data_IF_068783960970
#
_entry.id   IF_068783960970
#
_cell.length_a   1.000
_cell.length_b   1.000
_cell.length_c   1.000
_cell.angle_alpha   90.00
_cell.angle_beta   90.00
_cell.angle_gamma   90.00
#
_symmetry.space_group_name_H-M   'P 1'
#
loop_
_entity.id
_entity.type
_entity.pdbx_description
1 polymer ?
#
# COMPACT_ATOMS: atom_id res chain seq x y z
N UNK A 1 13.88 18.10 -27.41
CA UNK A 1 14.26 16.98 -28.24
C UNK A 1 14.33 15.96 -27.23
N UNK A 2 15.63 15.89 -26.52
CA UNK A 2 16.14 15.17 -25.44
C UNK A 2 14.84 14.38 -24.39
N UNK A 3 13.95 15.75 -23.91
CA UNK A 3 12.96 15.49 -23.03
C UNK A 3 11.65 14.81 -23.64
N UNK A 4 11.38 14.86 -24.58
CA UNK A 4 10.01 13.98 -25.86
C UNK A 4 11.05 12.68 -26.03
N UNK A 5 11.81 12.16 -25.98
CA UNK A 5 12.41 10.94 -26.31
C UNK A 5 12.42 10.09 -24.91
N UNK A 6 12.95 10.89 -23.54
CA UNK A 6 13.11 10.55 -22.33
C UNK A 6 11.99 10.01 -22.14
N UNK A 7 10.57 11.19 -22.48
CA UNK A 7 8.99 10.95 -22.19
C UNK A 7 8.51 9.44 -23.06
N UNK A 8 8.70 9.73 -23.76
CA UNK A 8 8.62 8.44 -24.49
C UNK A 8 9.34 6.92 -24.26
N UNK A 9 10.51 6.99 -23.89
CA UNK A 9 11.24 6.18 -23.31
C UNK A 9 10.36 5.28 -21.48
N UNK A 10 10.49 6.75 -20.95
CA UNK A 10 9.17 6.10 -19.54
C UNK A 10 8.25 5.69 -19.55
N UNK A 11 7.34 6.30 -20.75
CA UNK A 11 6.22 5.52 -21.22
C UNK A 11 5.68 4.08 -21.57
N UNK A 12 6.97 4.22 -22.30
CA UNK A 12 7.63 2.67 -22.60
C UNK A 12 7.77 1.15 -22.10
N UNK A 13 8.77 2.17 -20.87
CA UNK A 13 9.00 1.01 -19.72
C UNK A 13 8.28 0.77 -18.56
N UNK A 14 6.95 2.25 -18.39
CA UNK A 14 6.03 1.89 -17.75
C UNK A 14 4.87 0.51 -18.29
N UNK A 15 4.86 0.79 -19.35
CA UNK A 15 4.14 -0.23 -20.08
C UNK A 15 4.44 -1.68 -19.85
N UNK A 16 5.67 -1.60 -20.37
CA UNK A 16 6.23 -3.54 -20.17
C UNK A 16 6.40 -3.80 -18.73
N UNK A 17 6.92 -2.73 -17.83
CA UNK A 17 6.38 -3.31 -16.41
C UNK A 17 5.25 -3.67 -16.07
N UNK A 18 4.52 -2.89 -16.29
CA UNK A 18 3.21 -3.26 -16.54
C UNK A 18 2.41 -4.89 -16.75
N UNK A 19 3.07 -5.46 -17.99
CA UNK A 19 2.57 -6.39 -18.44
C UNK A 19 3.38 -7.36 -17.98
N UNK A 20 4.51 -7.08 -17.42
CA UNK A 20 5.78 -8.30 -17.17
C UNK A 20 5.16 -8.63 -15.57
N UNK A 21 4.26 -7.50 -14.96
CA UNK A 21 4.12 -7.69 -13.76
C UNK A 21 2.88 -8.12 -13.59
N UNK A 22 1.93 -8.02 -14.26
CA UNK A 22 0.64 -8.97 -14.49
C UNK A 22 0.76 -10.06 -14.96
N UNK A 23 1.34 -10.77 -15.86
CA UNK A 23 2.07 -12.42 -16.53
C UNK A 23 2.71 -12.09 -15.04
N UNK A 24 3.62 -12.03 -14.15
CA UNK A 24 3.86 -12.79 -13.32
C UNK A 24 2.70 -13.11 -11.89
N UNK A 25 2.24 -11.94 -11.48
CA UNK A 25 0.78 -12.18 -10.89
C UNK A 25 -0.09 -13.27 -11.46
N UNK A 26 -0.72 -13.08 -12.48
CA UNK A 26 -0.99 -14.35 -13.22
C UNK A 26 -1.10 -15.53 -13.17
N UNK A 27 0.46 -15.69 -13.12
CA UNK A 27 1.18 -17.15 -13.13
C UNK A 27 1.36 -17.62 -11.47
N UNK A 28 1.60 -16.93 -10.85
CA UNK A 28 1.43 -17.13 -9.40
C UNK A 28 -0.08 -16.91 -9.06
N UNK A 29 -0.58 -17.02 -9.24
CA UNK A 29 -2.25 -17.49 -9.17
C UNK A 29 -2.42 -18.74 -9.85
N UNK A 30 -2.31 -18.97 -10.54
CA UNK A 30 -2.15 -20.01 -11.42
C UNK A 30 -1.25 -21.66 -10.50
N UNK A 31 -0.28 -20.66 -9.80
CA UNK A 31 0.60 -21.68 -9.30
C UNK A 31 -0.01 -21.91 -7.89
N UNK A 32 -0.80 -21.77 -7.45
CA UNK A 32 -1.29 -21.32 -6.02
C UNK A 32 -2.73 -22.74 -5.96
N UNK A 33 -3.27 -22.62 -7.62
CA UNK A 33 -4.52 -23.43 -7.53
C UNK A 33 -3.84 -25.08 -8.49
N UNK A 34 -2.35 -25.02 -9.15
CA UNK A 34 -2.25 -26.55 -9.51
C UNK A 34 -1.28 -27.16 -8.43
N UNK A 35 -0.23 -26.29 -7.78
CA UNK A 35 0.04 -26.50 -6.48
C UNK A 35 1.62 -27.64 -7.19
N UNK A 36 2.34 -27.48 -7.96
CA UNK A 36 3.17 -27.72 -8.99
C UNK A 36 4.43 -27.11 -9.07
N UNK A 37 5.68 -28.18 -8.62
CA UNK A 37 7.12 -27.38 -8.24
C UNK A 37 7.45 -26.38 -9.68
N UNK A 38 6.98 -27.22 -11.13
CA UNK A 38 7.29 -26.65 -12.36
C UNK A 38 6.98 -25.07 -12.56
N UNK A 39 5.07 -25.23 -12.36
CA UNK A 39 4.64 -24.07 -11.69
C UNK A 39 4.96 -22.93 -11.33
N UNK A 40 5.33 -23.39 -9.48
CA UNK A 40 6.50 -22.60 -9.05
C UNK A 40 7.97 -21.71 -9.39
N UNK A 41 8.49 -22.54 -10.40
CA UNK A 41 9.78 -22.52 -11.13
C UNK A 41 9.78 -21.25 -11.99
N UNK A 42 8.24 -21.64 -13.11
CA UNK A 42 8.36 -20.59 -14.32
C UNK A 42 7.77 -18.96 -13.17
N UNK A 43 7.19 -19.12 -12.37
CA UNK A 43 6.34 -17.76 -11.36
C UNK A 43 8.39 -17.43 -11.26
N UNK A 44 9.46 -18.03 -10.75
CA UNK A 44 10.46 -17.18 -10.24
C UNK A 44 11.47 -17.11 -11.34
N UNK A 45 11.43 -17.60 -12.73
CA UNK A 45 11.81 -17.10 -13.91
C UNK A 45 11.41 -15.57 -14.68
N UNK A 46 9.94 -15.46 -14.52
CA UNK A 46 8.91 -14.54 -14.83
C UNK A 46 9.55 -13.37 -13.50
N UNK A 47 9.68 -13.65 -12.51
CA UNK A 47 9.86 -12.64 -11.34
C UNK A 47 11.44 -12.12 -12.13
N UNK A 48 12.68 -12.93 -11.96
CA UNK A 48 13.73 -12.70 -12.30
C UNK A 48 13.89 -11.81 -13.73
N UNK A 49 13.04 -11.81 -14.88
CA UNK A 49 12.67 -11.34 -15.68
C UNK A 49 12.18 -9.75 -15.24
N UNK A 50 11.10 -9.73 -14.69
CA UNK A 50 11.02 -8.78 -14.48
C UNK A 50 11.32 -8.04 -13.44
N UNK A 51 12.07 -8.04 -12.72
CA UNK A 51 13.00 -7.74 -12.09
C UNK A 51 14.71 -7.23 -12.57
N UNK A 52 14.77 -7.52 -13.32
CA UNK A 52 15.89 -7.61 -14.36
C UNK A 52 15.65 -6.26 -15.32
N UNK A 53 14.30 -6.29 -15.86
CA UNK A 53 14.15 -5.03 -16.72
C UNK A 53 14.03 -3.74 -16.05
N UNK A 54 13.24 -4.04 -14.53
CA UNK A 54 13.23 -2.94 -13.38
C UNK A 54 14.69 -2.31 -13.33
N UNK A 55 15.76 -3.17 -12.72
CA UNK A 55 16.58 -2.53 -12.48
C UNK A 55 17.20 -1.87 -14.10
N UNK A 56 17.22 -2.59 -14.75
CA UNK A 56 18.22 -1.99 -16.19
C UNK A 56 17.42 -0.55 -16.37
N UNK A 57 15.97 -0.77 -16.41
CA UNK A 57 14.79 0.52 -17.03
C UNK A 57 15.23 1.64 -16.19
N UNK A 58 15.23 1.62 -14.76
CA UNK A 58 14.97 2.62 -13.78
C UNK A 58 16.40 3.44 -13.34
N UNK A 59 16.46 4.30 -14.85
CA UNK A 59 17.89 5.16 -15.16
C UNK A 59 17.16 6.75 -14.73
N UNK A 60 16.42 7.13 -13.91
CA UNK A 60 15.75 8.22 -13.96
C UNK A 60 14.47 7.70 -12.99
N UNK A 61 14.50 9.73 -11.74
CA UNK A 61 13.76 9.87 -11.04
C UNK A 61 12.05 9.08 -11.34
N UNK A 62 11.72 9.63 -12.14
CA UNK A 62 10.47 10.01 -12.42
C UNK A 62 9.98 8.52 -13.45
N UNK A 63 10.88 7.65 -13.73
CA UNK A 63 10.45 6.05 -14.01
C UNK A 63 10.37 5.76 -13.03
N UNK A 64 11.56 6.12 -11.99
CA UNK A 64 10.99 5.32 -10.50
C UNK A 64 9.71 5.51 -9.98
N UNK A 65 9.39 6.94 -9.75
CA UNK A 65 7.90 7.51 -9.32
C UNK A 65 6.96 6.55 -10.41
N UNK A 66 6.89 6.27 -11.64
CA UNK A 66 6.02 5.57 -12.38
C UNK A 66 5.61 4.49 -11.64
N UNK A 67 6.94 3.64 -11.82
CA UNK A 67 7.20 2.50 -11.15
C UNK A 67 6.53 2.30 -9.87
N UNK A 68 6.77 2.97 -8.98
CA UNK A 68 6.14 2.95 -7.36
C UNK A 68 4.82 3.03 -7.68
N UNK A 69 4.22 4.45 -8.27
CA UNK A 69 2.79 4.25 -8.90
C UNK A 69 2.03 3.26 -9.31
N UNK A 70 2.76 2.36 -10.16
CA UNK A 70 1.98 1.13 -10.92
C UNK A 70 1.79 0.31 -9.95
N UNK A 71 2.41 0.12 -9.09
CA UNK A 71 2.68 -0.95 -7.89
C UNK A 71 1.43 -0.38 -7.53
N UNK A 72 1.49 0.38 -6.70
CA UNK A 72 0.17 1.01 -5.66
C UNK A 72 -1.11 1.03 -6.62
N UNK A 73 -1.43 1.11 -7.91
CA UNK A 73 -2.20 1.13 -8.90
C UNK A 73 -2.43 -0.23 -8.27
N UNK A 74 -1.54 -1.44 -9.29
CA UNK A 74 -2.22 -2.83 -8.76
C UNK A 74 -2.41 -3.62 -7.97
N UNK A 75 -1.39 -3.22 -6.63
CA UNK A 75 -1.70 -3.25 -4.95
C UNK A 75 -3.54 -3.31 -4.90
N UNK A 76 -4.21 -2.07 -5.44
CA UNK A 76 -5.19 -1.43 -4.82
C UNK A 76 -6.06 -2.92 -5.79
N UNK A 77 -6.43 -3.02 -7.30
CA UNK A 77 -6.70 -4.15 -8.06
C UNK A 77 -6.59 -5.61 -7.52
N UNK A 78 -5.55 -6.05 -6.95
CA UNK A 78 -5.15 -7.29 -6.83
C UNK A 78 -4.73 -7.52 -5.07
N UNK A 79 -5.21 -6.85 -4.11
CA UNK A 79 -5.03 -6.76 -2.70
C UNK A 79 -4.41 -7.93 -2.31
N UNK A 80 -4.15 -9.01 -2.82
CA UNK A 80 -4.36 -10.56 -1.91
C UNK A 80 -2.58 -10.60 -2.46
N UNK A 81 -2.17 -9.94 -3.14
CA UNK A 81 -0.54 -10.12 -4.30
C UNK A 81 -0.01 -8.87 -3.31
N UNK A 82 -0.56 -7.93 -2.47
CA UNK A 82 0.44 -7.05 -1.69
C UNK A 82 1.58 -7.97 -1.20
N UNK A 83 1.65 -8.95 -0.74
CA UNK A 83 3.19 -9.70 -0.41
C UNK A 83 4.39 -9.64 -1.37
N UNK A 84 4.01 -9.85 -2.52
CA UNK A 84 4.87 -9.64 -3.50
C UNK A 84 5.74 -8.69 -4.10
N UNK A 85 4.17 -7.03 -4.11
CA UNK A 85 4.33 -6.28 -4.61
C UNK A 85 5.43 -5.41 -3.73
N UNK A 86 5.80 -5.64 -2.18
CA UNK A 86 6.32 -5.62 -1.13
C UNK A 86 7.50 -6.46 -1.14
N UNK A 87 7.95 -8.08 -1.76
CA UNK A 87 8.41 -8.19 -1.86
C UNK A 87 9.91 -7.81 -3.59
N UNK A 88 8.89 -7.02 -4.19
CA UNK A 88 9.29 -6.92 -5.59
C UNK A 88 10.71 -4.98 -5.16
N UNK A 89 9.26 -4.23 -4.40
CA UNK A 89 9.84 -3.23 -3.83
C UNK A 89 11.35 -3.05 -3.15
N UNK A 90 11.65 -4.67 -2.08
CA UNK A 90 12.57 -4.27 -1.66
C UNK A 90 13.44 -5.02 -2.30
N UNK A 91 13.49 -5.92 -3.29
CA UNK A 91 14.72 -6.27 -4.30
C UNK A 91 15.11 -4.95 -5.51
N UNK A 92 13.72 -4.47 -5.52
CA UNK A 92 14.82 -3.37 -6.17
C UNK A 92 15.53 -2.64 -5.70
N UNK A 93 14.49 -2.21 -4.15
CA UNK A 93 15.63 -1.22 -3.42
C UNK A 93 17.42 -1.80 -3.31
N UNK A 94 17.31 -2.88 -3.07
CA UNK A 94 18.45 -3.39 -2.92
C UNK A 94 19.43 -3.75 -3.95
N UNK A 95 19.13 -4.06 -4.94
CA UNK A 95 19.72 -4.28 -6.06
C UNK A 95 20.04 -2.96 -7.33
N UNK A 96 19.20 -2.01 -6.87
CA UNK A 96 19.63 -0.83 -7.76
C UNK A 96 21.01 -0.71 -7.28
N UNK A 97 21.82 -0.39 -8.50
CA UNK A 97 22.85 0.22 -8.60
C UNK A 97 22.92 1.59 -7.75
N UNK A 98 23.97 2.09 -6.78
CA UNK A 98 24.53 3.27 -6.63
C UNK A 98 24.94 3.89 -6.87
N UNK A 99 24.24 5.14 -7.80
CA UNK A 99 24.80 5.73 -8.73
C UNK A 99 26.13 6.82 -7.77
N UNK A 100 27.39 6.99 -8.97
CA UNK A 100 28.12 8.02 -8.51
C UNK A 100 27.50 9.33 -9.31
N UNK A 101 26.83 10.34 -8.76
CA UNK A 101 26.52 10.94 -9.29
C UNK A 101 27.27 12.81 -8.39
N UNK A 102 27.37 12.98 -8.52
CA UNK A 102 28.50 14.34 -7.88
C UNK A 102 27.27 15.10 -6.79
N UNK A 103 25.99 14.49 -7.09
CA UNK A 103 24.87 14.88 -5.70
C UNK A 103 25.27 14.09 -4.55
N UNK A 104 24.31 14.21 -3.33
CA UNK A 104 25.15 13.42 -2.22
C UNK A 104 24.56 12.35 -1.99
N UNK A 105 23.34 12.01 -2.89
CA UNK A 105 22.49 11.19 -2.51
C UNK A 105 22.34 9.76 -3.67
N UNK A 106 23.06 8.73 -3.42
CA UNK A 106 22.90 7.64 -4.72
C UNK A 106 21.69 7.06 -4.43
N UNK A 107 20.77 6.16 -5.49
CA UNK A 107 19.86 5.73 -6.01
C UNK A 107 19.32 5.10 -4.93
N UNK A 108 20.10 4.30 -4.25
CA UNK A 108 19.10 2.86 -2.88
C UNK A 108 18.38 3.86 -2.42
N UNK A 109 19.40 5.25 -1.58
CA UNK A 109 18.20 6.17 -0.99
C UNK A 109 17.27 7.00 -2.07
N UNK A 110 17.11 6.74 -2.93
CA UNK A 110 15.86 7.95 -3.67
C UNK A 110 15.04 6.96 -3.94
N UNK A 111 14.75 5.30 -4.18
CA UNK A 111 14.23 4.88 -4.31
C UNK A 111 12.98 4.46 -3.07
N UNK A 112 13.71 4.25 -2.11
CA UNK A 112 13.00 4.25 -0.33
C UNK A 112 12.56 5.63 -0.55
N UNK A 113 12.75 6.72 -0.62
CA UNK A 113 12.69 8.37 -0.49
C UNK A 113 11.19 8.45 -1.50
N UNK A 114 11.14 7.76 -3.11
CA UNK A 114 10.14 8.02 -3.37
C UNK A 114 9.13 7.26 -3.40
N UNK A 115 9.43 5.96 -2.75
CA UNK A 115 8.35 5.44 -1.94
C UNK A 115 7.75 5.89 -0.48
N UNK A 116 8.12 6.05 0.46
CA UNK A 116 7.69 6.91 1.56
C UNK A 116 6.81 8.19 0.96
N UNK A 117 7.16 9.02 -0.22
CA UNK A 117 6.59 9.97 -0.35
C UNK A 117 5.57 9.77 -0.75
N UNK A 118 5.71 8.63 -1.74
CA UNK A 118 4.40 8.15 -2.61
C UNK A 118 3.46 7.44 -1.63
N UNK A 119 3.70 7.02 -0.29
CA UNK A 119 2.78 6.52 1.22
C UNK A 119 2.18 7.80 1.24
N UNK A 120 2.98 9.26 1.78
CA UNK A 120 2.39 10.31 1.89
C UNK A 120 1.05 10.63 0.77
N UNK A 121 1.42 10.66 -0.47
CA UNK A 121 0.43 11.18 -1.51
C UNK A 121 -0.92 10.40 -1.47
N UNK A 122 -0.56 8.89 -1.11
CA UNK A 122 -1.57 8.31 -1.89
C UNK A 122 -2.42 8.44 -0.51
N UNK A 123 -2.25 8.66 0.86
CA UNK A 123 -3.38 8.30 1.97
C UNK A 123 -3.11 9.94 2.30
N UNK A 124 -2.91 10.67 1.68
CA UNK A 124 -3.58 12.59 1.95
C UNK A 124 -4.44 12.66 1.00
N UNK A 125 -4.07 12.19 -0.25
CA UNK A 125 -4.96 12.31 -0.96
C UNK A 125 -6.22 11.83 -1.47
N UNK A 126 -6.73 10.83 -0.38
CA UNK A 126 -7.92 10.21 0.02
C UNK A 126 -9.04 10.95 1.14
N UNK A 127 -8.46 12.24 1.65
CA UNK A 127 -9.19 13.09 1.83
C UNK A 127 -9.94 14.11 1.02
N UNK A 128 -9.23 14.30 -0.38
CA UNK A 128 -9.71 15.32 -1.17
C UNK A 128 -11.11 14.46 -2.25
N UNK A 129 -10.76 12.75 -2.05
CA UNK A 129 -12.22 12.43 -2.57
C UNK A 129 -13.02 12.17 -1.79
N UNK A 130 -12.95 12.10 -0.32
CA UNK A 130 -13.79 12.03 1.00
C UNK A 130 -14.34 12.92 0.86
N UNK A 131 -14.00 14.63 0.46
CA UNK A 131 -14.70 15.52 0.48
C UNK A 131 -15.51 16.05 -0.25
N UNK A 132 -14.91 15.64 -1.96
CA UNK A 132 -15.98 15.44 -3.23
C UNK A 132 -16.84 14.90 -2.64
N UNK A 133 -16.91 13.16 -1.97
CA UNK A 133 -18.35 12.59 -2.17
C UNK A 133 -19.22 13.01 -0.86
N UNK A 134 -18.20 13.98 0.02
CA UNK A 134 -19.39 14.63 0.81
C UNK A 134 -20.14 15.25 0.20
N UNK A 135 -19.28 16.55 -0.67
CA UNK A 135 -20.47 17.66 -1.45
C UNK A 135 -21.65 16.68 -2.28
N UNK A 136 -21.25 15.45 -2.76
CA UNK A 136 -22.47 14.93 -3.57
C UNK A 136 -23.81 14.91 -2.80
N UNK A 137 -24.45 15.69 -2.69
CA UNK A 137 -25.73 15.70 -2.18
C UNK A 137 -27.08 15.88 -3.03
N UNK A 138 -26.65 15.77 -4.11
CA UNK A 138 -28.20 15.65 -4.74
C UNK A 138 -28.67 14.27 -5.04
N UNK A 139 -30.42 14.16 -5.47
CA UNK A 139 -30.77 12.88 -5.26
C UNK A 139 -30.14 12.15 -6.91
N UNK A 140 -30.21 12.71 -7.80
CA UNK A 140 -29.22 12.20 -9.16
C UNK A 140 -28.09 11.54 -8.75
N UNK A 141 -27.14 12.34 -7.74
CA UNK A 141 -25.69 11.88 -7.85
C UNK A 141 -25.64 10.63 -7.09
N UNK A 142 -26.68 10.12 -6.45
CA UNK A 142 -26.84 9.24 -5.32
C UNK A 142 -25.91 8.00 -6.34
N UNK A 143 -26.02 7.40 -7.21
CA UNK A 143 -25.66 6.52 -7.67
C UNK A 143 -24.03 6.31 -8.08
N UNK A 144 -23.52 7.85 -8.50
CA UNK A 144 -22.35 8.36 -8.57
C UNK A 144 -21.72 8.59 -7.67
N UNK A 145 -22.49 8.90 -6.42
CA UNK A 145 -21.88 8.94 -5.16
C UNK A 145 -21.27 7.59 -4.06
N UNK A 146 -22.27 6.61 -4.80
CA UNK A 146 -22.37 5.33 -4.16
C UNK A 146 -20.81 4.66 -4.61
N UNK A 147 -20.58 4.48 -6.24
CA UNK A 147 -19.12 4.34 -6.94
C UNK A 147 -17.83 4.69 -6.85
N UNK A 148 -18.18 6.32 -6.41
CA UNK A 148 -17.12 6.62 -6.35
C UNK A 148 -16.94 6.64 -4.18
N UNK A 149 -17.32 6.33 -2.88
CA UNK A 149 -17.49 5.81 -2.05
C UNK A 149 -16.82 4.19 -2.31
N UNK A 150 -17.19 3.67 -3.17
CA UNK A 150 -16.78 2.07 -2.90
C UNK A 150 -15.68 1.74 -3.56
N UNK A 151 -15.27 2.80 -4.75
CA UNK A 151 -13.68 3.46 -5.38
C UNK A 151 -12.29 3.93 -3.99
N UNK A 152 -12.93 4.90 -3.44
CA UNK A 152 -12.16 5.16 -2.41
C UNK A 152 -12.39 3.78 -1.58
N UNK A 153 -12.90 3.22 -1.08
CA UNK A 153 -12.79 1.80 0.12
C UNK A 153 -11.90 0.95 -0.51
N UNK A 154 -11.85 0.68 -2.01
CA UNK A 154 -10.96 -0.23 -2.51
C UNK A 154 -9.53 0.03 -2.19
N UNK A 155 -9.91 1.24 -2.63
CA UNK A 155 -8.39 2.29 -2.42
C UNK A 155 -7.57 2.36 -1.65
N UNK A 156 -8.35 2.29 -0.54
CA UNK A 156 -7.66 2.79 0.86
C UNK A 156 -7.34 1.40 1.76
N UNK A 157 -8.44 0.21 1.10
CA UNK A 157 -8.12 -1.17 1.80
C UNK A 157 -6.80 -1.87 0.88
N UNK A 158 -6.75 -1.65 -0.37
CA UNK A 158 -5.69 -2.21 -1.14
C UNK A 158 -4.05 -1.54 -0.57
N UNK A 159 -4.23 -0.13 -0.12
CA UNK A 159 -2.67 0.80 -0.08
C UNK A 159 -2.36 0.21 1.08
N UNK A 160 -3.63 0.15 2.22
CA UNK A 160 -3.03 0.15 3.24
C UNK A 160 -2.27 -1.35 3.79
N UNK A 161 -3.43 -2.82 2.85
CA UNK A 161 -2.54 -3.76 2.68
C UNK A 161 -1.00 -4.18 2.31
N UNK A 162 -0.56 -2.80 1.01
CA UNK A 162 0.40 -2.85 0.58
C UNK A 162 1.14 -2.34 1.41
N UNK A 163 1.13 -1.06 2.02
CA UNK A 163 1.72 -0.47 3.20
C UNK A 163 2.30 -1.39 4.26
N UNK A 164 1.49 -2.03 4.79
CA UNK A 164 1.53 -3.02 6.16
C UNK A 164 2.39 -4.17 5.52
N UNK A 165 2.71 -4.89 4.29
CA UNK A 165 3.48 -5.49 3.86
C UNK A 165 4.96 -4.94 3.80
N UNK A 166 4.64 -3.52 2.94
CA UNK A 166 5.70 -2.70 2.77
C UNK A 166 6.84 -2.37 4.27
N UNK A 167 5.98 -2.27 5.78
CA UNK A 167 6.57 -2.20 6.56
C UNK A 167 7.06 -3.30 7.57
N UNK A 168 6.66 -4.97 7.28
CA UNK A 168 7.05 -5.65 7.00
C UNK A 168 8.41 -5.96 6.71
N UNK A 169 8.13 -5.57 5.72
CA UNK A 169 10.43 -5.20 4.89
C UNK A 169 11.06 -4.35 4.90
N UNK A 170 10.61 -3.71 6.11
CA UNK A 170 11.55 -2.60 6.70
C UNK A 170 11.58 -1.59 5.43
N UNK A 171 10.70 -1.09 4.19
CA UNK A 171 10.76 -0.09 3.13
C UNK A 171 9.82 1.00 3.76
N UNK A 172 9.03 0.81 4.69
CA UNK A 172 8.40 2.23 5.31
C UNK A 172 9.01 2.13 6.90
N UNK A 173 8.92 3.53 7.25
CA UNK A 173 9.17 3.82 8.54
C UNK A 173 7.57 3.89 9.66
N UNK A 174 8.13 3.48 10.55
CA UNK A 174 7.33 3.87 11.77
C UNK A 174 5.97 5.21 11.91
N UNK A 175 6.91 6.22 11.40
CA UNK A 175 6.41 7.24 11.42
C UNK A 175 5.60 7.56 10.45
N UNK A 176 5.45 6.75 9.10
CA UNK A 176 3.87 6.69 8.18
C UNK A 176 3.43 5.74 9.12
N UNK A 177 3.57 4.76 9.59
CA UNK A 177 2.75 3.62 10.37
C UNK A 177 1.66 4.46 11.73
N UNK A 178 2.45 5.24 12.28
CA UNK A 178 1.93 6.16 13.33
C UNK A 178 1.11 7.12 12.47
N UNK A 179 1.22 7.60 11.62
CA UNK A 179 0.29 9.06 11.11
C UNK A 179 -0.43 8.40 10.34
N UNK A 180 -0.82 7.00 9.65
CA UNK A 180 -2.04 6.05 9.18
C UNK A 180 -2.22 5.81 10.17
N UNK A 181 -2.79 5.58 11.36
CA UNK A 181 -3.16 4.60 12.15
C UNK A 181 -4.14 5.89 12.63
N UNK A 182 -2.95 6.96 13.27
CA UNK A 182 -3.47 8.02 13.93
C UNK A 182 -4.81 8.65 12.96
N UNK A 183 -4.43 8.86 11.58
CA UNK A 183 -5.20 9.54 10.55
C UNK A 183 -7.06 8.69 10.69
N UNK A 184 -6.74 7.72 10.15
CA UNK A 184 -7.94 6.44 10.51
C UNK A 184 -8.87 6.45 11.65
N UNK A 185 -8.26 6.53 13.08
CA UNK A 185 -8.55 6.76 13.98
C UNK A 185 -9.23 8.02 14.44
N UNK A 186 -8.61 9.12 13.96
CA UNK A 186 -8.98 10.62 14.50
C UNK A 186 -10.28 11.15 14.28
N UNK A 187 -11.38 10.30 14.06
CA UNK A 187 -12.78 10.97 13.88
C UNK A 187 -12.73 11.65 15.39
N UNK A 188 -13.94 12.03 15.28
CA UNK A 188 -14.27 12.42 16.90
C UNK A 188 -14.80 11.66 18.03
N UNK A 189 -14.73 11.90 18.89
CA UNK A 189 -14.71 10.42 19.91
C UNK A 189 -16.28 10.14 19.39
N UNK A 190 -16.87 11.39 19.47
CA UNK A 190 -18.68 10.64 19.21
C UNK A 190 -19.15 10.15 17.52
N UNK A 191 -17.84 10.40 16.83
CA UNK A 191 -18.62 9.91 15.60
C UNK A 191 -17.83 8.59 14.93
N UNK A 192 -19.04 7.63 14.79
CA UNK A 192 -18.41 6.00 14.21
C UNK A 192 -18.03 6.19 12.83
N UNK A 193 -16.82 5.90 12.82
CA UNK A 193 -16.17 5.57 10.97
C UNK A 193 -16.96 4.77 10.56
N UNK A 194 -17.12 4.47 8.97
CA UNK A 194 -17.52 3.30 8.46
C UNK A 194 -16.75 2.36 8.59
N UNK A 195 -17.91 1.66 8.30
CA UNK A 195 -16.99 -0.39 8.62
C UNK A 195 -15.92 -0.23 7.75
N UNK A 196 -15.74 -0.01 7.05
CA UNK A 196 -14.91 -0.20 5.58
C UNK A 196 -13.25 0.38 6.23
N UNK A 197 -13.56 1.45 6.92
CA UNK A 197 -12.77 2.37 7.06
C UNK A 197 -12.04 1.53 8.69
N UNK A 198 -12.81 0.90 9.52
CA UNK A 198 -12.41 -0.24 11.02
C UNK A 198 -11.74 -1.35 10.20
N UNK A 199 -12.47 -1.91 9.41
CA UNK A 199 -12.24 -3.52 8.97
C UNK A 199 -10.25 -3.06 7.92
N UNK A 200 -10.57 -1.68 7.41
CA UNK A 200 -8.95 -1.50 6.57
C UNK A 200 -7.89 -1.27 7.75
N UNK A 201 -8.31 -0.09 8.72
CA UNK A 201 -7.38 -0.16 10.12
C UNK A 201 -7.35 -1.63 10.85
N UNK A 202 -8.28 -2.19 11.29
CA UNK A 202 -7.60 -3.33 11.78
C UNK A 202 -7.01 -4.41 11.10
N UNK A 203 -7.20 -5.12 9.77
CA UNK A 203 -6.37 -5.66 9.01
C UNK A 203 -5.15 -5.16 8.97
N UNK A 204 -4.57 -3.11 8.88
CA UNK A 204 -3.53 -2.86 8.61
C UNK A 204 -2.97 -3.14 10.03
N UNK A 205 -3.55 -2.72 11.63
CA UNK A 205 -2.80 -3.02 12.35
C UNK A 205 -2.77 -4.61 12.64
N UNK A 206 -3.36 -5.44 12.07
CA UNK A 206 -3.05 -6.83 12.41
C UNK A 206 -1.50 -7.53 11.71
N UNK A 207 -1.52 -6.48 10.23
CA UNK A 207 -0.43 -7.10 9.86
C UNK A 207 1.02 -6.02 10.65
N UNK A 208 0.65 -5.13 11.26
CA UNK A 208 2.15 -3.96 11.47
C UNK A 208 2.34 -4.04 12.73
N UNK A 209 1.18 -5.08 13.45
CA UNK A 209 1.74 -5.70 14.99
C UNK A 209 2.50 -6.84 15.41
N UNK A 210 2.52 -7.47 13.99
CA UNK A 210 3.14 -8.81 13.80
C UNK A 210 5.21 -8.35 14.01
N UNK A 211 5.12 -7.04 13.69
CA UNK A 211 6.56 -6.32 13.59
C UNK A 211 7.46 -6.07 14.57
N UNK A 212 8.19 -6.87 14.72
CA UNK A 212 9.27 -5.81 16.29
C UNK A 212 9.42 -4.92 16.25
N UNK A 213 9.93 -4.41 14.89
CA UNK A 213 10.24 -2.59 15.08
C UNK A 213 8.71 -1.83 15.14
N UNK A 214 7.79 -2.26 15.37
CA UNK A 214 6.56 -1.44 15.61
C UNK A 214 6.61 -1.76 16.88
N UNK A 215 6.08 -3.39 17.47
CA UNK A 215 6.17 -3.52 18.96
C UNK A 215 7.38 -2.69 20.06
N UNK A 216 8.35 -3.04 19.55
CA UNK A 216 9.32 -2.33 20.14
C UNK A 216 9.84 -0.51 20.17
N UNK A 217 8.90 -0.28 19.15
CA UNK A 217 8.94 1.26 19.10
C UNK A 217 8.37 2.38 20.10
N UNK A 218 9.62 3.28 20.39
CA UNK A 218 9.75 3.79 22.13
C UNK A 218 7.86 5.03 21.76
N UNK A 219 7.45 5.17 20.77
CA UNK A 219 5.95 5.78 21.03
C UNK A 219 4.70 4.72 21.32
N UNK A 220 5.33 3.99 22.97
CA UNK A 220 3.94 3.39 23.82
C UNK A 220 2.99 4.18 23.73
N UNK A 221 3.04 5.50 24.45
CA UNK A 221 1.84 6.24 24.50
C UNK A 221 0.50 6.26 23.12
N UNK A 222 0.95 6.59 21.55
CA UNK A 222 0.54 6.72 20.48
C UNK A 222 -0.06 5.20 20.56
N UNK A 223 0.62 4.22 20.66
CA UNK A 223 0.13 2.70 20.53
C UNK A 223 -1.54 2.56 21.63
N UNK A 224 -0.84 3.27 22.76
CA UNK A 224 -1.84 2.85 24.05
C UNK A 224 -3.40 4.17 23.94
N UNK A 225 -3.16 5.02 23.10
CA UNK A 225 -3.85 5.89 22.48
C UNK A 225 -4.71 5.27 21.26
N UNK A 226 -4.26 4.47 20.52
CA UNK A 226 -5.05 3.95 18.92
C UNK A 226 -5.79 2.58 19.97
N UNK A 227 -5.27 2.07 20.52
CA UNK A 227 -6.04 0.82 21.64
C UNK A 227 -7.09 1.39 22.19
N UNK A 228 -6.64 2.27 23.02
CA UNK A 228 -7.89 3.44 23.76
C UNK A 228 -9.40 3.13 22.92
N UNK A 229 -9.04 4.16 21.66
CA UNK A 229 -9.77 4.62 20.64
C UNK A 229 -10.84 2.99 20.29
N UNK A 230 -9.39 2.12 20.13
CA UNK A 230 -10.46 0.71 19.48
C UNK A 230 -11.35 -0.21 20.29
N UNK A 231 -11.03 0.08 21.82
CA UNK A 231 -11.40 -0.49 23.08
C UNK A 231 -13.01 0.57 22.80
N UNK A 232 -12.81 1.80 22.96
CA UNK A 232 -14.15 2.83 23.20
C UNK A 232 -15.31 2.50 21.75
N UNK A 233 -14.40 2.30 20.45
CA UNK A 233 -15.19 1.49 19.44
C UNK A 233 -15.91 0.37 19.39
N UNK A 234 -14.97 -0.70 20.29
CA UNK A 234 -15.47 -2.05 20.09
C UNK A 234 -16.81 -2.17 21.17
N UNK A 235 -17.48 -1.59 21.54
CA UNK A 235 -18.64 -1.21 22.55
C UNK A 235 -19.81 -0.54 21.51
N UNK A 236 -19.44 0.20 20.94
CA UNK A 236 -19.88 1.18 20.07
C UNK A 236 -21.13 0.82 19.56
N UNK A 237 -22.56 1.32 20.43
CA UNK A 237 -24.19 0.73 19.94
C UNK A 237 -24.50 0.19 18.46
N UNK A 238 -23.67 1.58 17.61
CA UNK A 238 -23.51 1.44 16.00
C UNK A 238 -23.09 0.04 15.43
N UNK A 239 -22.01 -0.51 15.97
CA UNK A 239 -21.13 -1.74 15.36
C UNK A 239 -21.81 -2.90 15.34
N UNK A 240 -21.91 -2.86 13.83
CA UNK A 240 -22.12 -4.74 13.73
C UNK A 240 -21.11 -5.78 14.43
N UNK A 241 -21.66 -7.03 14.70
CA UNK A 241 -20.98 -7.66 15.26
C UNK A 241 -19.93 -8.21 14.84
N UNK A 242 -19.87 -8.60 13.13
CA UNK A 242 -18.42 -8.71 12.33
C UNK A 242 -17.24 -8.21 12.87
N UNK A 243 -17.64 -6.46 12.74
CA UNK A 243 -17.15 -5.49 12.73
C UNK A 243 -15.80 -5.31 14.40
N UNK A 244 -17.10 -5.60 15.36
CA UNK A 244 -16.87 -5.65 16.38
C UNK A 244 -15.43 -7.18 17.08
N UNK A 245 -15.60 -7.80 16.70
CA UNK A 245 -15.37 -9.18 16.45
C UNK A 245 -13.96 -8.93 15.81
N UNK A 246 -13.57 -8.46 14.78
CA UNK A 246 -12.63 -7.66 14.26
C UNK A 246 -11.74 -6.85 15.01
N UNK A 247 -12.05 -5.41 15.74
CA UNK A 247 -11.58 -5.02 16.78
C UNK A 247 -10.81 -5.68 17.62
N UNK A 248 -12.35 -6.92 18.21
CA UNK A 248 -11.32 -7.28 19.71
C UNK A 248 -10.49 -8.40 19.18
N UNK A 249 -10.12 -8.89 18.37
CA UNK A 249 -8.86 -9.73 17.78
C UNK A 249 -7.93 -9.06 17.34
N UNK A 250 -7.61 -7.55 16.83
CA UNK A 250 -6.90 -6.90 17.04
C UNK A 250 -6.20 -6.81 18.52
N UNK A 251 -7.63 -6.33 19.21
CA UNK A 251 -7.43 -5.65 20.74
C UNK A 251 -6.28 -6.80 21.52
N UNK A 252 -6.66 -8.25 21.36
CA UNK A 252 -6.29 -9.31 21.44
C UNK A 252 -4.82 -9.87 21.30
N UNK A 253 -4.56 -9.19 20.13
CA UNK A 253 -3.47 -9.60 19.84
C UNK A 253 -1.30 -9.09 20.57
N UNK A 254 -2.04 -8.64 21.56
CA UNK A 254 -1.25 -8.26 22.89
C UNK A 254 -1.27 -9.21 23.70
#
# INVERSE_FOLDING_TARGET
MVEKNNMRNAKLVCFRSSVLLQDWITFRALALENRSWLTNQIVQEKYGHLLNQLINSCTTVDILKDVVALIFDKAVLEPTFCPMYAQLCYDIHDKLPTFEDPEPLGCKILFKKVLLNTCQIVFEGADELSEEIRKMNAPDQKAERTDKEILLNLRTLGNLRLIGELFSRRMVTNSIVDRIVEKLLSDAEELCPSEEKLEAVCLFLQTVSNNPDWVESKEKHLKAKYFRRLKILSNHPQLIMRTRVMIRNVINLR
#
